data_IF_863109996382
#
_entry.id   IF_863109996382
#
_cell.length_a   1.000
_cell.length_b   1.000
_cell.length_c   1.000
_cell.angle_alpha   90.00
_cell.angle_beta   90.00
_cell.angle_gamma   90.00
#
_symmetry.space_group_name_H-M   'P 1'
#
loop_
_entity.id
_entity.type
_entity.pdbx_description
1 polymer ?
#
# COMPACT_ATOMS: atom_id res chain seq x y z
N UNK A 1 -15.44 9.97 6.40
CA UNK A 1 -16.20 8.96 5.52
C UNK A 1 -17.44 8.82 6.92
N UNK A 2 -17.02 8.44 8.40
CA UNK A 2 -18.16 8.23 8.83
C UNK A 2 -19.10 9.18 9.42
N UNK A 3 -19.23 10.68 9.06
CA UNK A 3 -19.82 11.42 9.14
C UNK A 3 -21.01 11.92 8.25
N UNK A 4 -21.29 11.31 6.89
CA UNK A 4 -21.89 10.55 6.07
C UNK A 4 -22.71 9.50 6.46
N UNK A 5 -21.97 8.63 7.05
CA UNK A 5 -22.79 7.17 7.08
C UNK A 5 -23.47 7.27 8.54
N UNK A 6 -22.92 8.31 9.23
CA UNK A 6 -24.01 8.78 10.94
C UNK A 6 -25.41 9.49 9.93
N UNK A 7 -25.09 10.35 9.19
CA UNK A 7 -26.13 11.21 8.59
C UNK A 7 -27.44 9.93 7.90
N UNK A 8 -26.64 9.00 7.23
CA UNK A 8 -27.60 8.08 6.50
C UNK A 8 -28.27 7.18 7.60
N UNK A 9 -27.61 6.90 8.75
CA UNK A 9 -28.28 5.91 9.45
C UNK A 9 -29.40 6.91 10.54
N UNK A 10 -28.83 7.95 10.98
CA UNK A 10 -30.02 9.53 11.56
C UNK A 10 -31.52 9.14 10.36
N UNK A 11 -30.99 8.87 9.21
CA UNK A 11 -32.28 8.88 8.22
C UNK A 11 -33.19 7.66 8.17
N UNK A 12 -32.45 6.88 8.22
CA UNK A 12 -33.08 5.05 7.99
C UNK A 12 -33.79 5.03 9.84
N UNK A 13 -33.26 5.17 10.62
CA UNK A 13 -33.57 5.62 11.88
C UNK A 13 -34.73 6.72 11.99
N UNK A 14 -35.15 7.58 11.17
CA UNK A 14 -36.44 8.31 11.29
C UNK A 14 -36.41 9.37 12.63
N UNK A 15 -34.37 9.93 13.43
CA UNK A 15 -34.14 10.30 14.19
C UNK A 15 -34.63 11.71 14.62
N UNK A 16 -34.89 12.26 15.41
CA UNK A 16 -35.45 13.74 15.73
C UNK A 16 -34.63 14.69 15.46
N UNK A 17 -35.02 15.61 14.19
CA UNK A 17 -34.07 16.51 13.62
C UNK A 17 -33.05 17.04 14.58
N UNK A 18 -33.16 17.58 15.80
CA UNK A 18 -31.92 17.93 17.09
C UNK A 18 -30.86 17.13 16.93
N UNK A 19 -31.13 15.89 16.40
CA UNK A 19 -29.54 14.89 16.29
C UNK A 19 -29.22 14.99 14.93
N UNK A 20 -30.13 14.86 13.99
CA UNK A 20 -29.69 15.60 12.90
C UNK A 20 -28.76 16.55 12.55
N UNK A 21 -29.18 17.92 13.24
CA UNK A 21 -28.66 19.54 13.12
C UNK A 21 -27.09 19.43 14.09
N UNK A 22 -27.36 18.24 15.30
CA UNK A 22 -26.10 18.18 15.91
C UNK A 22 -25.20 17.53 15.04
N UNK A 23 -25.56 16.28 14.35
CA UNK A 23 -24.21 15.60 13.99
C UNK A 23 -24.01 16.27 12.69
N UNK A 24 -24.79 17.16 11.92
CA UNK A 24 -24.64 17.96 10.74
C UNK A 24 -23.20 18.90 11.29
N UNK A 25 -23.60 19.84 12.46
CA UNK A 25 -22.73 20.91 12.79
C UNK A 25 -21.56 20.02 12.71
N UNK A 26 -21.55 19.40 13.69
CA UNK A 26 -19.89 18.27 14.42
C UNK A 26 -19.60 18.50 12.91
N UNK A 27 -20.24 17.08 11.97
CA UNK A 27 -19.46 17.31 10.57
C UNK A 27 -18.76 18.84 10.08
N UNK A 28 -19.48 19.92 9.37
CA UNK A 28 -18.83 21.08 9.32
C UNK A 28 -18.35 21.44 10.21
N UNK A 29 -18.25 21.87 11.47
CA UNK A 29 -17.05 21.41 12.08
C UNK A 29 -15.47 21.08 12.05
N UNK A 30 -15.74 19.58 11.94
CA UNK A 30 -14.73 18.86 12.11
C UNK A 30 -13.65 18.27 10.22
N UNK A 31 -14.79 18.48 9.29
CA UNK A 31 -14.56 18.79 8.20
C UNK A 31 -13.73 19.80 7.43
N UNK A 32 -14.62 21.18 8.34
CA UNK A 32 -14.31 23.06 7.74
C UNK A 32 -12.62 22.71 8.58
N UNK A 33 -11.90 22.33 9.74
CA UNK A 33 -11.33 22.77 10.55
C UNK A 33 -10.15 22.03 9.92
N UNK A 34 -10.70 20.31 9.23
CA UNK A 34 -9.92 19.78 8.39
C UNK A 34 -8.89 20.30 7.22
N UNK A 35 -10.66 20.82 6.53
CA UNK A 35 -9.62 21.72 4.91
C UNK A 35 -9.07 23.13 5.40
N UNK A 36 -9.35 23.87 6.34
CA UNK A 36 -8.82 24.94 6.80
C UNK A 36 -7.36 24.46 7.00
N UNK A 37 -7.30 23.40 7.92
CA UNK A 37 -5.34 22.88 8.23
C UNK A 37 -4.99 22.77 7.02
N UNK A 38 -5.46 21.97 6.02
CA UNK A 38 -5.09 21.83 4.50
C UNK A 38 -4.83 22.44 3.74
N UNK A 39 -5.60 23.46 3.65
CA UNK A 39 -5.23 25.12 2.73
C UNK A 39 -3.99 25.88 3.68
N UNK A 40 -3.91 25.47 4.82
CA UNK A 40 -2.14 26.20 5.18
C UNK A 40 -1.47 25.48 4.21
N UNK A 41 -1.09 24.16 3.95
CA UNK A 41 -0.39 23.38 3.52
C UNK A 41 -0.64 23.11 1.78
N UNK A 42 -0.72 24.20 0.62
CA UNK A 42 -0.75 24.21 -0.80
C UNK A 42 0.10 23.12 -1.08
N UNK A 43 -0.87 22.04 -1.74
CA UNK A 43 -0.51 21.23 -2.53
C UNK A 43 -0.48 21.40 -3.97
N UNK A 44 0.91 21.71 -4.55
CA UNK A 44 0.44 21.61 -5.70
C UNK A 44 -0.10 20.77 -6.50
N UNK A 45 -1.26 20.26 -6.98
CA UNK A 45 -1.62 19.28 -7.98
C UNK A 45 -3.01 19.78 -8.28
N UNK A 46 -3.33 19.24 -9.59
CA UNK A 46 -4.41 19.40 -10.46
C UNK A 46 -5.19 17.78 -10.11
N UNK A 47 -6.16 17.51 -9.51
CA UNK A 47 -6.60 16.24 -9.54
C UNK A 47 -7.46 16.32 -10.76
N UNK A 48 -7.04 15.40 -11.97
CA UNK A 48 -7.58 15.10 -13.48
C UNK A 48 -8.64 13.98 -12.54
N UNK A 49 -9.63 13.69 -13.16
CA UNK A 49 -10.89 13.05 -13.08
C UNK A 49 -10.78 12.25 -14.59
N UNK A 50 -10.37 11.70 -14.55
CA UNK A 50 -9.70 10.65 -16.29
C UNK A 50 -10.62 9.29 -15.56
N UNK A 51 -11.45 8.61 -16.27
CA UNK A 51 -11.86 7.28 -16.21
C UNK A 51 -12.87 6.97 -15.82
N UNK A 52 -13.56 8.35 -15.78
CA UNK A 52 -15.16 8.33 -15.07
C UNK A 52 -16.35 7.13 -15.37
N UNK A 53 -16.11 6.69 -17.03
CA UNK A 53 -16.67 5.57 -16.81
C UNK A 53 -16.62 4.03 -16.14
N UNK A 54 -15.37 3.92 -16.23
CA UNK A 54 -14.88 3.04 -15.46
C UNK A 54 -15.03 2.96 -14.58
N UNK A 55 -15.61 3.74 -13.31
CA UNK A 55 -15.70 4.07 -11.83
C UNK A 55 -16.98 3.03 -11.12
N UNK A 56 -17.51 2.68 -11.80
CA UNK A 56 -18.51 1.23 -11.24
C UNK A 56 -17.85 -0.08 -11.48
N UNK A 57 -16.93 -0.40 -12.25
CA UNK A 57 -16.05 -1.55 -11.99
C UNK A 57 -14.99 -1.73 -11.42
N UNK A 58 -14.31 -0.16 -11.07
CA UNK A 58 -13.25 0.28 -9.99
C UNK A 58 -13.82 0.22 -8.56
N UNK A 59 -15.24 0.55 -8.61
CA UNK A 59 -15.72 0.12 -7.05
C UNK A 59 -16.26 -0.88 -6.58
N UNK A 60 -16.42 -1.99 -7.52
CA UNK A 60 -16.81 -3.09 -7.78
C UNK A 60 -15.35 -3.94 -7.01
N UNK A 61 -14.18 -3.75 -8.33
CA UNK A 61 -12.90 -4.31 -7.74
C UNK A 61 -12.08 -3.47 -6.66
N UNK A 62 -12.58 -2.89 -6.62
CA UNK A 62 -12.18 -2.32 -4.47
C UNK A 62 -12.89 -2.92 -3.41
N UNK A 63 -14.21 -2.96 -3.72
CA UNK A 63 -15.26 -4.30 -2.70
C UNK A 63 -14.90 -5.62 -2.90
N UNK A 64 -14.03 -6.10 -4.10
CA UNK A 64 -14.09 -7.43 -3.93
C UNK A 64 -12.70 -7.66 -4.22
N UNK A 65 -11.86 -6.61 -4.33
CA UNK A 65 -10.12 -6.87 -3.77
C UNK A 65 -9.74 -7.79 -3.34
N UNK A 66 -10.23 -8.04 -1.94
CA UNK A 66 -9.66 -9.43 -1.24
C UNK A 66 -10.01 -10.63 -2.17
N UNK A 67 -10.84 -10.65 -2.93
CA UNK A 67 -11.08 -11.75 -3.74
C UNK A 67 -9.65 -12.42 -4.97
N UNK A 68 -8.86 -11.07 -5.17
CA UNK A 68 -8.23 -11.49 -5.72
C UNK A 68 -7.20 -11.65 -5.62
N UNK A 69 -6.73 -13.41 -5.05
CA UNK A 69 -5.64 -14.15 -4.68
C UNK A 69 -4.82 -14.59 -6.02
N UNK A 70 -5.23 -14.22 -7.27
CA UNK A 70 -4.11 -14.17 -8.45
C UNK A 70 -3.65 -12.98 -8.88
N UNK A 71 -2.60 -12.63 -9.45
CA UNK A 71 -2.28 -11.29 -10.17
C UNK A 71 -2.91 -11.13 -11.63
N UNK A 72 -2.78 -10.21 -12.00
CA UNK A 72 -3.09 -9.87 -13.47
C UNK A 72 -4.40 -9.57 -13.99
N UNK A 73 -4.95 -10.24 -14.90
CA UNK A 73 -6.65 -10.08 -15.35
C UNK A 73 -7.20 -11.34 -14.81
N UNK A 74 -6.85 -11.87 -14.29
CA UNK A 74 -7.67 -12.81 -13.26
C UNK A 74 -7.86 -12.67 -12.17
N UNK A 75 -7.34 -12.27 -11.13
CA UNK A 75 -6.90 -11.50 -10.24
C UNK A 75 -8.39 -10.10 -10.54
N UNK A 76 -8.29 -9.18 -11.21
CA UNK A 76 -8.98 -7.99 -11.73
C UNK A 76 -10.85 -8.74 -11.76
N UNK A 77 -10.65 -9.59 -12.58
CA UNK A 77 -12.09 -10.45 -12.79
C UNK A 77 -12.83 -10.82 -11.47
N UNK A 78 -11.46 -11.66 -11.01
CA UNK A 78 -12.46 -12.01 -9.57
C UNK A 78 -12.88 -11.40 -8.77
N UNK A 79 -11.83 -10.24 -8.71
CA UNK A 79 -11.94 -8.64 -7.58
C UNK A 79 -13.55 -8.10 -8.24
N UNK A 80 -13.95 -7.89 -9.62
CA UNK A 80 -15.14 -7.85 -9.98
C UNK A 80 -16.36 -8.38 -9.27
N UNK A 81 -15.93 -9.73 -9.46
CA UNK A 81 -17.15 -10.78 -8.96
C UNK A 81 -17.47 -10.60 -7.58
N UNK A 82 -16.41 -10.85 -6.89
CA UNK A 82 -16.65 -10.83 -5.41
C UNK A 82 -17.37 -9.51 -4.90
N UNK A 83 -17.25 -8.38 -5.93
CA UNK A 83 -17.50 -7.06 -5.63
C UNK A 83 -18.84 -7.03 -5.79
N UNK A 84 -19.71 -7.77 -6.71
CA UNK A 84 -20.69 -7.85 -7.48
C UNK A 84 -21.27 -8.73 -5.98
N UNK A 85 -20.94 -9.48 -5.50
CA UNK A 85 -21.67 -10.46 -4.63
C UNK A 85 -21.92 -10.02 -3.23
N UNK A 86 -20.84 -8.33 -3.26
CA UNK A 86 -21.26 -7.43 -1.49
C UNK A 86 -22.38 -6.92 -2.09
N UNK A 87 -21.94 -6.02 -3.33
CA UNK A 87 -23.14 -5.35 -3.41
C UNK A 87 -24.47 -6.01 -3.76
N UNK A 88 -25.03 -7.29 -4.48
CA UNK A 88 -25.86 -7.87 -4.55
C UNK A 88 -27.01 -8.19 -2.78
N UNK A 89 -25.52 -8.54 -2.31
CA UNK A 89 -26.40 -9.26 -0.71
C UNK A 89 -26.42 -7.61 0.23
N UNK A 90 -25.86 -6.20 -0.16
CA UNK A 90 -26.32 -5.24 0.59
C UNK A 90 -27.51 -4.48 0.07
N UNK A 91 -27.98 -4.89 -1.43
CA UNK A 91 -29.32 -4.60 -1.77
C UNK A 91 -30.11 -5.56 -1.12
N UNK A 92 -30.44 -7.07 -1.34
CA UNK A 92 -30.88 -7.32 -0.85
C UNK A 92 -31.56 -7.15 0.92
N UNK A 93 -30.05 -7.20 1.73
CA UNK A 93 -30.36 -6.85 3.02
C UNK A 93 -30.86 -5.19 3.04
N UNK A 94 -31.04 -4.53 2.27
CA UNK A 94 -31.32 -3.22 2.54
C UNK A 94 -33.05 -3.44 2.42
N UNK A 95 -33.30 -4.22 1.00
CA UNK A 95 -34.64 -4.61 1.02
C UNK A 95 -35.41 -5.55 1.86
N UNK A 96 -34.78 -5.89 2.83
CA UNK A 96 -35.12 -6.71 4.11
C UNK A 96 -34.87 -5.90 5.25
N UNK A 97 -34.39 -4.72 5.12
CA UNK A 97 -34.48 -3.94 6.73
C UNK A 97 -35.20 -2.83 6.45
N UNK A 98 -36.00 -2.42 5.08
CA UNK A 98 -36.73 -1.56 4.77
C UNK A 98 -38.51 -2.28 5.25
N UNK A 99 -38.45 -3.75 5.20
CA UNK A 99 -38.98 -4.84 5.42
C UNK A 99 -39.57 -4.71 7.32
N UNK A 100 -38.18 -5.10 7.91
CA UNK A 100 -38.60 -5.82 8.84
C UNK A 100 -37.64 -4.72 10.10
N UNK A 101 -37.15 -3.42 9.76
CA UNK A 101 -36.84 -2.56 10.33
C UNK A 101 -35.17 -3.53 11.54
N UNK A 102 -34.84 -4.25 11.54
CA UNK A 102 -34.03 -4.64 12.80
C UNK A 102 -32.46 -3.98 12.46
N UNK A 103 -32.17 -3.59 13.82
CA UNK A 103 -31.11 -2.82 13.81
C UNK A 103 -29.70 -3.45 13.41
N UNK A 104 -29.74 -4.87 13.14
CA UNK A 104 -28.37 -5.63 13.07
C UNK A 104 -28.22 -5.71 11.49
N UNK A 105 -28.91 -5.16 10.75
CA UNK A 105 -29.19 -4.90 9.36
C UNK A 105 -28.45 -3.79 8.85
N UNK A 106 -29.44 -2.92 9.81
CA UNK A 106 -28.70 -1.62 9.54
C UNK A 106 -27.06 -0.90 9.86
N UNK A 107 -26.73 -1.88 11.23
CA UNK A 107 -25.25 -1.49 11.35
C UNK A 107 -24.36 -2.38 10.13
N UNK A 108 -24.61 -3.43 9.77
CA UNK A 108 -24.37 -4.52 8.48
C UNK A 108 -23.97 -3.14 7.26
N UNK A 109 -25.42 -2.42 7.27
CA UNK A 109 -25.33 -2.24 5.75
C UNK A 109 -24.26 -0.32 5.88
N UNK A 110 -23.86 0.27 6.93
CA UNK A 110 -23.37 0.71 7.79
C UNK A 110 -22.39 0.90 7.44
N UNK A 111 -21.63 -0.30 7.89
CA UNK A 111 -20.42 -0.73 7.55
C UNK A 111 -19.97 -1.05 6.19
N UNK A 112 -21.35 -1.79 5.37
CA UNK A 112 -20.73 -1.67 3.78
C UNK A 112 -20.70 -0.16 3.39
N UNK A 113 -21.64 0.79 3.44
CA UNK A 113 -21.06 2.09 3.17
C UNK A 113 -19.95 2.85 3.37
N UNK A 114 -19.70 2.55 4.57
CA UNK A 114 -18.14 3.20 4.57
C UNK A 114 -17.05 2.70 3.73
N UNK A 115 -17.30 1.02 3.71
CA UNK A 115 -16.30 0.54 2.52
C UNK A 115 -16.23 1.27 1.07
N UNK A 116 -18.05 1.68 1.06
CA UNK A 116 -18.24 1.59 -0.35
C UNK A 116 -17.81 3.34 -0.97
N UNK A 117 -18.29 3.99 0.57
CA UNK A 117 -17.59 5.90 0.01
C UNK A 117 -16.13 6.01 -0.04
N UNK A 118 -15.17 4.47 0.87
CA UNK A 118 -13.69 4.72 0.45
C UNK A 118 -13.61 3.79 -0.49
N UNK A 119 -14.27 3.31 -1.34
CA UNK A 119 -14.25 2.76 -2.59
C UNK A 119 -14.14 3.92 -3.59
N UNK A 120 -16.10 4.62 -3.71
CA UNK A 120 -15.95 5.65 -4.70
C UNK A 120 -14.89 7.03 -4.15
N UNK A 121 -14.41 7.20 -3.64
CA UNK A 121 -12.97 7.82 -3.11
C UNK A 121 -11.68 7.28 -3.99
N UNK A 122 -11.35 6.53 -3.51
CA UNK A 122 -10.21 5.67 -4.31
C UNK A 122 -10.96 5.44 -6.02
N UNK A 123 -11.59 5.00 -6.43
CA UNK A 123 -12.18 5.04 -7.61
C UNK A 123 -11.98 6.26 -8.41
N UNK A 124 -12.36 7.28 -7.34
CA UNK A 124 -12.47 8.80 -8.24
C UNK A 124 -10.95 9.09 -8.45
N UNK A 125 -10.81 9.16 -7.58
CA UNK A 125 -9.06 9.73 -7.30
C UNK A 125 -7.88 9.36 -7.66
N UNK A 126 -7.85 7.80 -7.91
CA UNK A 126 -6.81 6.62 -8.53
C UNK A 126 -7.53 5.53 -9.94
N UNK A 127 -8.57 5.97 -9.97
CA UNK A 127 -8.66 5.62 -11.53
C UNK A 127 -8.03 5.38 -12.79
N UNK A 128 -7.35 6.99 -12.78
CA UNK A 128 -5.87 7.57 -14.02
C UNK A 128 -4.73 6.18 -13.59
N UNK A 129 -4.72 5.46 -12.81
CA UNK A 129 -3.49 4.46 -12.73
C UNK A 129 -3.69 2.80 -12.57
N UNK A 130 -5.20 3.11 -13.30
CA UNK A 130 -6.08 1.61 -13.41
C UNK A 130 -5.84 0.58 -12.60
N UNK A 131 -7.43 -0.70 -12.55
CA UNK A 131 -7.42 -1.26 -11.73
C UNK A 131 -6.57 -1.96 -11.11
N UNK A 132 -5.26 -2.48 -11.28
CA UNK A 132 -4.25 -3.23 -10.98
C UNK A 132 -4.34 -2.45 -9.43
N UNK A 133 -3.97 -1.01 -9.54
CA UNK A 133 -3.30 -0.02 -8.74
C UNK A 133 -4.76 -0.10 -7.25
N UNK A 134 -6.39 -0.19 -7.91
CA UNK A 134 -7.22 -0.12 -6.73
C UNK A 134 -7.27 -1.48 -6.16
N UNK A 135 -7.21 -2.51 -7.05
CA UNK A 135 -7.30 -3.72 -6.29
C UNK A 135 -5.39 -4.31 -5.47
N UNK A 136 -4.01 -3.40 -5.78
CA UNK A 136 -3.20 -3.83 -5.18
C UNK A 136 -2.64 -2.82 -4.30
N UNK A 137 -3.30 -2.04 -4.03
CA UNK A 137 -3.45 -0.88 -2.97
C UNK A 137 -3.48 -1.29 -1.43
N UNK A 138 -3.05 -0.10 -0.45
CA UNK A 138 -2.75 -0.67 0.70
C UNK A 138 -4.40 -1.00 1.56
N UNK A 139 -5.42 -0.94 0.82
CA UNK A 139 -7.02 -0.56 1.25
C UNK A 139 -8.17 -1.87 1.42
N UNK A 140 -6.30 -2.75 1.05
CA UNK A 140 -7.72 -4.42 0.88
C UNK A 140 -8.24 -4.67 2.31
N UNK A 141 -7.66 -4.35 3.47
CA UNK A 141 -8.47 -4.40 4.50
C UNK A 141 -10.29 -3.88 4.64
N UNK A 142 -10.01 -2.72 3.91
CA UNK A 142 -11.37 -2.30 3.38
C UNK A 142 -12.51 -3.09 2.51
N UNK A 143 -11.60 -3.68 1.43
CA UNK A 143 -12.38 -5.22 1.17
C UNK A 143 -12.32 -6.22 1.57
N UNK A 144 -11.81 -6.99 2.31
CA UNK A 144 -12.05 -7.59 3.78
C UNK A 144 -13.27 -7.50 4.50
N UNK A 145 -13.47 -6.40 5.26
CA UNK A 145 -14.46 -5.86 5.92
C UNK A 145 -15.95 -5.60 5.23
N UNK A 146 -15.73 -5.65 3.80
CA UNK A 146 -17.16 -5.72 3.35
C UNK A 146 -17.54 -7.25 2.69
N UNK A 147 -16.22 -7.62 2.98
CA UNK A 147 -16.99 -9.06 2.33
C UNK A 147 -17.18 -10.18 3.67
N UNK A 148 -16.62 -9.79 4.55
CA UNK A 148 -17.00 -10.46 5.64
C UNK A 148 -18.77 -9.93 6.26
N UNK A 149 -19.07 -8.68 6.13
CA UNK A 149 -19.98 -7.45 6.15
C UNK A 149 -21.04 -8.93 5.71
N UNK A 150 -20.65 -8.94 3.99
CA UNK A 150 -21.47 -9.53 2.86
C UNK A 150 -22.05 -11.09 3.49
N UNK A 151 -21.28 -11.83 3.83
CA UNK A 151 -21.09 -13.11 4.33
C UNK A 151 -21.83 -12.99 5.60
N UNK A 152 -21.64 -12.24 6.86
CA UNK A 152 -22.97 -11.95 7.96
C UNK A 152 -24.33 -12.13 7.51
N UNK A 153 -24.42 -10.72 6.39
CA UNK A 153 -25.85 -10.26 5.42
C UNK A 153 -26.24 -11.92 4.65
N UNK A 154 -25.59 -12.26 4.26
CA UNK A 154 -25.68 -13.84 3.59
C UNK A 154 -26.80 -14.65 4.96
N UNK A 155 -25.60 -15.18 6.20
CA UNK A 155 -26.01 -15.64 7.22
C UNK A 155 -27.13 -15.86 7.57
N UNK A 156 -27.86 -14.24 7.88
CA UNK A 156 -29.40 -13.78 8.22
C UNK A 156 -30.25 -14.43 7.23
N UNK A 157 -29.80 -14.29 6.18
CA UNK A 157 -31.31 -14.89 5.15
C UNK A 157 -31.19 -16.47 4.66
N UNK A 158 -30.22 -16.99 5.33
CA UNK A 158 -30.15 -18.48 5.20
C UNK A 158 -31.44 -19.23 5.99
N UNK A 159 -32.36 -19.89 5.73
CA UNK A 159 -33.06 -20.63 6.68
C UNK A 159 -32.45 -21.64 7.86
N UNK A 160 -32.23 -21.49 9.04
CA UNK A 160 -32.03 -21.99 9.53
C UNK A 160 -31.67 -23.48 9.42
N UNK A 161 -32.28 -24.28 8.48
CA UNK A 161 -32.56 -25.80 7.98
C UNK A 161 -31.04 -26.02 7.08
N UNK A 162 -30.49 -25.54 6.89
CA UNK A 162 -28.77 -25.85 6.82
C UNK A 162 -28.08 -26.53 7.88
N UNK A 163 -27.23 -27.84 7.29
CA UNK A 163 -27.14 -28.67 8.67
C UNK A 163 -25.90 -28.14 9.17
N UNK A 164 -25.24 -28.31 10.26
CA UNK A 164 -24.37 -27.48 11.08
C UNK A 164 -23.12 -27.52 9.89
N UNK A 165 -22.84 -28.83 9.49
CA UNK A 165 -21.50 -28.78 8.75
C UNK A 165 -21.75 -27.63 7.59
N UNK A 166 -22.98 -26.61 6.89
CA UNK A 166 -22.79 -26.20 6.26
C UNK A 166 -22.57 -24.26 6.13
N UNK A 167 -23.09 -24.34 7.89
CA UNK A 167 -22.63 -23.21 8.29
C UNK A 167 -21.21 -23.00 8.76
N UNK A 168 -20.61 -24.15 9.31
CA UNK A 168 -19.17 -24.41 9.94
C UNK A 168 -18.09 -23.97 8.67
N UNK A 169 -18.52 -24.55 7.09
CA UNK A 169 -17.99 -24.18 5.84
C UNK A 169 -17.40 -22.89 5.79
N UNK A 170 -18.85 -22.55 5.74
CA UNK A 170 -18.45 -20.82 5.20
C UNK A 170 -17.56 -19.99 5.99
N UNK A 171 -18.05 -20.54 7.35
CA UNK A 171 -16.62 -19.92 8.54
C UNK A 171 -15.48 -19.88 8.23
N UNK A 172 -15.08 -21.37 7.83
CA UNK A 172 -14.27 -21.82 7.57
C UNK A 172 -13.43 -21.59 6.13
N UNK A 173 -14.19 -21.12 4.90
CA UNK A 173 -13.53 -20.26 3.70
C UNK A 173 -13.41 -19.02 3.83
N UNK A 174 -14.13 -18.15 4.97
CA UNK A 174 -13.93 -16.97 5.30
C UNK A 174 -12.57 -16.71 6.23
N UNK A 175 -12.38 -17.17 7.38
CA UNK A 175 -11.21 -18.12 7.91
C UNK A 175 -10.08 -18.30 7.27
N UNK A 176 -10.04 -19.03 5.95
CA UNK A 176 -9.13 -19.61 4.95
C UNK A 176 -8.88 -18.25 4.32
N UNK A 177 -9.83 -17.66 3.61
CA UNK A 177 -9.78 -16.61 2.79
C UNK A 177 -8.79 -15.55 3.62
N UNK A 178 -9.37 -14.69 4.68
CA UNK A 178 -8.62 -13.99 5.68
C UNK A 178 -7.29 -14.21 5.70
N UNK A 179 -7.01 -14.90 6.23
CA UNK A 179 -5.74 -16.26 6.33
C UNK A 179 -4.67 -15.49 4.88
N UNK A 180 -5.44 -16.25 3.81
CA UNK A 180 -4.45 -15.92 3.02
C UNK A 180 -4.47 -14.38 2.27
N UNK A 181 -5.34 -13.82 2.36
CA UNK A 181 -5.09 -12.34 2.25
C UNK A 181 -4.34 -11.44 3.27
N UNK A 182 -4.17 -11.83 4.13
CA UNK A 182 -3.24 -11.27 5.18
C UNK A 182 -1.50 -11.80 4.64
N UNK A 183 -1.40 -13.38 4.45
CA UNK A 183 -0.68 -13.46 4.13
C UNK A 183 0.09 -13.35 2.39
N UNK A 184 -0.95 -12.65 1.75
CA UNK A 184 -0.82 -11.93 0.45
C UNK A 184 0.03 -10.65 0.67
N UNK A 185 -0.35 -9.91 1.93
CA UNK A 185 -0.31 -8.25 1.96
C UNK A 185 0.97 -8.33 3.28
N UNK A 186 1.65 -9.07 3.47
CA UNK A 186 2.63 -9.42 4.38
C UNK A 186 3.87 -8.51 3.87
N UNK A 187 4.00 -8.87 1.92
CA UNK A 187 4.80 -7.95 1.56
C UNK A 187 5.06 -6.70 1.18
N UNK A 188 3.77 -6.31 1.36
CA UNK A 188 2.91 -4.94 0.68
C UNK A 188 4.16 -4.14 2.11
N UNK A 189 3.56 -4.99 3.48
CA UNK A 189 3.64 -3.74 4.67
C UNK A 189 5.19 -3.79 4.54
N UNK A 190 5.84 -5.13 4.81
CA UNK A 190 7.48 -4.92 4.66
C UNK A 190 8.24 -3.68 3.60
N UNK A 191 7.74 -4.14 2.58
CA UNK A 191 8.56 -2.89 1.78
C UNK A 191 7.95 -1.50 2.37
N UNK A 192 6.68 -1.23 2.42
CA UNK A 192 6.56 -0.15 2.85
C UNK A 192 6.93 0.44 4.20
N UNK A 193 7.43 -0.11 4.84
CA UNK A 193 8.26 0.03 6.21
C UNK A 193 9.54 0.30 5.96
N UNK A 194 10.39 -0.77 4.75
CA UNK A 194 11.50 -0.12 4.30
C UNK A 194 11.88 1.07 3.52
N UNK A 195 10.50 1.03 2.71
CA UNK A 195 10.62 2.50 2.30
C UNK A 195 10.80 3.89 3.13
N UNK A 196 9.39 3.55 4.29
CA UNK A 196 9.58 5.07 5.13
C UNK A 196 11.01 5.00 6.22
N UNK A 197 11.79 4.07 6.21
CA UNK A 197 13.47 3.87 7.27
C UNK A 197 14.05 4.34 5.96
N UNK A 198 13.70 3.96 4.91
CA UNK A 198 14.90 4.77 3.89
C UNK A 198 14.73 6.43 3.61
N UNK A 199 13.64 6.92 3.03
CA UNK A 199 13.10 8.26 2.92
C UNK A 199 13.61 9.20 4.02
N UNK A 200 13.20 8.72 5.58
CA UNK A 200 13.74 8.98 6.53
C UNK A 200 15.27 9.22 6.75
N UNK A 201 16.21 8.54 6.44
CA UNK A 201 17.53 8.35 6.28
C UNK A 201 18.03 9.35 5.59
N UNK A 202 17.80 9.48 4.64
CA UNK A 202 18.12 9.97 3.57
C UNK A 202 17.48 11.72 3.20
N UNK A 203 16.48 11.47 3.84
CA UNK A 203 15.80 13.56 4.55
C UNK A 203 17.00 13.42 5.17
N UNK A 204 17.35 12.77 6.33
CA UNK A 204 17.69 13.46 8.31
C UNK A 204 19.19 13.79 7.26
N UNK A 205 20.39 13.00 6.69
CA UNK A 205 21.42 12.65 6.55
C UNK A 205 21.71 13.40 5.19
N UNK A 206 21.11 13.06 3.91
CA UNK A 206 21.87 13.19 2.77
C UNK A 206 20.85 14.52 2.45
N UNK A 207 19.77 15.21 3.20
CA UNK A 207 19.10 16.00 2.93
C UNK A 207 18.39 16.07 1.12
N UNK A 208 18.05 14.62 0.84
CA UNK A 208 17.45 14.28 -0.55
C UNK A 208 16.33 13.63 -0.03
N UNK A 209 15.01 13.81 -0.60
CA UNK A 209 13.69 13.24 -0.79
C UNK A 209 13.67 12.74 -2.38
N UNK A 210 13.94 11.43 -2.08
CA UNK A 210 14.06 10.77 -3.59
C UNK A 210 12.81 10.57 -4.00
N UNK A 211 11.59 10.92 -3.18
CA UNK A 211 10.33 10.67 -3.90
C UNK A 211 9.61 11.99 -4.35
N UNK A 212 10.23 13.28 -3.80
CA UNK A 212 9.61 14.45 -3.99
C UNK A 212 10.11 15.01 -5.69
N UNK A 213 8.43 15.20 -6.35
CA UNK A 213 8.22 15.79 -8.15
C UNK A 213 9.22 17.05 -7.58
N UNK A 214 9.89 17.93 -6.17
CA UNK A 214 10.68 18.97 -6.14
C UNK A 214 11.66 18.67 -5.43
N UNK A 215 12.93 20.05 -6.39
CA UNK A 215 14.35 19.37 -6.09
C UNK A 215 14.93 19.98 -4.47
N UNK A 216 13.67 20.58 -3.91
CA UNK A 216 14.02 21.07 -2.69
C UNK A 216 12.32 21.43 -1.92
N UNK A 217 12.38 19.42 -1.36
CA UNK A 217 11.20 19.86 -0.18
C UNK A 217 11.23 20.20 0.75
N UNK A 218 10.30 21.15 1.13
CA UNK A 218 10.23 21.69 2.73
C UNK A 218 10.43 21.14 3.80
N UNK A 219 9.68 19.48 3.67
CA UNK A 219 9.63 18.37 4.49
C UNK A 219 11.39 18.52 4.73
N UNK A 220 12.22 18.38 4.41
CA UNK A 220 13.83 17.86 4.98
C UNK A 220 14.33 18.78 5.76
N UNK A 221 13.99 19.77 6.27
CA UNK A 221 14.06 21.05 7.03
C UNK A 221 13.67 20.61 8.10
N UNK A 222 11.88 20.21 8.05
CA UNK A 222 11.33 19.58 9.10
C UNK A 222 11.54 18.52 10.25
N UNK A 223 12.18 17.59 8.98
CA UNK A 223 12.48 16.38 9.97
C UNK A 223 13.93 16.41 10.66
N UNK A 224 14.94 17.55 10.39
CA UNK A 224 16.26 17.50 11.18
C UNK A 224 15.84 18.44 12.45
N UNK A 225 14.70 19.39 12.01
CA UNK A 225 14.43 20.13 13.52
C UNK A 225 13.65 19.17 14.39
N UNK A 226 12.59 18.45 14.00
CA UNK A 226 11.36 17.79 15.18
C UNK A 226 12.87 16.74 15.72
N UNK A 227 13.73 15.93 14.95
CA UNK A 227 14.34 15.07 15.86
C UNK A 227 15.35 16.17 16.61
N UNK A 228 16.08 17.48 16.51
CA UNK A 228 16.65 18.02 17.28
C UNK A 228 15.85 18.53 17.98
N UNK A 229 14.32 18.57 18.31
CA UNK A 229 13.44 18.91 19.14
C UNK A 229 13.04 17.98 20.21
N UNK A 230 13.90 17.04 19.25
CA UNK A 230 13.02 15.60 20.32
C UNK A 230 11.62 15.20 20.35
N UNK A 231 10.80 15.81 19.17
CA UNK A 231 9.35 15.09 18.88
C UNK A 231 9.45 14.08 18.65
N UNK A 232 10.67 13.44 18.25
CA UNK A 232 10.60 11.72 18.00
C UNK A 232 11.72 11.21 17.88
N UNK A 233 12.00 10.10 18.50
CA UNK A 233 13.40 9.18 18.52
C UNK A 233 12.90 8.41 17.98
N UNK A 234 14.63 7.59 16.85
CA UNK A 234 14.47 6.57 15.74
C UNK A 234 15.43 5.59 16.53
N UNK A 235 14.92 4.30 17.15
CA UNK A 235 15.19 2.89 17.61
C UNK A 235 16.30 2.89 16.92
N UNK A 236 17.22 2.01 17.44
CA UNK A 236 18.45 1.71 16.94
C UNK A 236 18.56 0.31 15.55
N UNK A 237 17.01 0.04 15.86
CA UNK A 237 17.22 -0.86 14.51
C UNK A 237 16.24 -0.84 13.42
N UNK A 238 16.16 0.41 13.30
CA UNK A 238 15.44 2.11 12.53
C UNK A 238 16.46 2.81 11.84
N UNK A 239 17.26 2.95 12.47
CA UNK A 239 18.97 4.06 11.97
C UNK A 239 19.60 3.36 11.33
N UNK A 240 19.19 3.55 9.90
CA UNK A 240 20.48 3.33 9.13
C UNK A 240 21.78 3.43 9.64
N UNK A 241 21.94 4.67 9.78
CA UNK A 241 23.46 4.94 9.92
C UNK A 241 24.36 4.21 10.90
N UNK A 242 23.43 3.72 12.05
CA UNK A 242 24.41 2.91 13.16
C UNK A 242 24.30 1.52 12.63
N UNK A 243 23.22 1.54 11.95
CA UNK A 243 22.93 0.23 10.74
C UNK A 243 24.22 -0.07 9.96
N UNK A 244 24.81 0.98 9.12
CA UNK A 244 25.68 0.77 8.28
C UNK A 244 27.28 0.73 9.10
N UNK A 245 27.16 1.94 10.38
CA UNK A 245 28.30 2.01 10.57
C UNK A 245 28.99 0.41 11.80
N UNK A 246 27.93 -0.17 12.16
CA UNK A 246 27.82 -1.32 12.70
C UNK A 246 28.12 -2.87 11.73
N UNK A 247 27.74 -2.56 10.86
CA UNK A 247 27.90 -3.38 9.67
C UNK A 247 29.61 -4.06 9.93
N UNK A 248 29.23 -5.41 9.37
CA UNK A 248 30.39 -6.18 8.64
C UNK A 248 30.51 -6.21 7.68
N UNK A 249 31.58 -5.74 6.84
CA UNK A 249 32.46 -5.98 5.67
C UNK A 249 32.16 -6.81 5.18
N UNK A 250 31.70 -7.55 3.50
CA UNK A 250 31.62 -9.00 3.40
C UNK A 250 31.82 -8.88 1.38
N UNK A 251 32.43 -8.97 0.96
CA UNK A 251 32.90 -9.24 -0.46
C UNK A 251 31.77 -10.01 -1.00
N UNK A 252 30.74 -9.64 -1.55
CA UNK A 252 30.21 -10.05 -2.67
C UNK A 252 30.33 -10.25 -4.17
N UNK A 253 30.38 -11.12 -4.56
CA UNK A 253 31.05 -11.46 -6.17
C UNK A 253 29.38 -11.62 -6.91
N UNK A 254 29.13 -9.91 -7.05
CA UNK A 254 27.86 -9.79 -7.84
C UNK A 254 27.51 -10.17 -8.65
N UNK A 255 26.22 -10.59 -9.20
CA UNK A 255 25.54 -10.44 -10.44
C UNK A 255 24.04 -9.74 -10.71
N UNK A 256 24.54 -8.53 -10.19
CA UNK A 256 23.91 -7.64 -10.58
C UNK A 256 23.80 -7.01 -12.02
N UNK A 257 22.91 -6.33 -12.79
CA UNK A 257 21.61 -6.01 -13.68
C UNK A 257 21.66 -5.06 -13.23
N UNK A 258 21.47 -3.80 -13.99
CA UNK A 258 21.23 -2.43 -13.99
C UNK A 258 20.38 -1.66 -15.42
N UNK A 259 19.03 -1.83 -15.63
CA UNK A 259 18.52 -0.91 -16.60
C UNK A 259 17.81 -0.51 -16.55
N UNK A 260 18.41 0.58 -17.44
CA UNK A 260 17.56 2.28 -17.36
C UNK A 260 16.00 2.06 -17.98
N UNK A 261 15.11 2.84 -16.92
CA UNK A 261 13.70 3.20 -17.80
C UNK A 261 13.69 4.43 -17.76
N UNK A 262 13.41 4.71 -19.35
CA UNK A 262 12.85 6.22 -19.32
C UNK A 262 11.28 6.33 -19.57
N UNK A 263 10.27 6.72 -18.70
CA UNK A 263 8.98 6.67 -18.52
C UNK A 263 8.64 7.90 -19.61
N UNK A 264 7.76 7.90 -20.42
CA UNK A 264 7.23 9.38 -21.00
C UNK A 264 6.76 10.24 -20.04
N UNK A 265 7.22 11.09 -19.78
CA UNK A 265 6.60 12.51 -18.46
C UNK A 265 5.21 12.80 -18.82
N UNK A 266 4.47 12.82 -18.14
CA UNK A 266 3.02 13.63 -18.29
C UNK A 266 3.94 14.85 -17.67
N UNK A 267 3.14 15.99 -18.29
CA UNK A 267 3.11 17.36 -18.03
C UNK A 267 3.20 17.86 -16.43
N UNK A 268 3.96 18.44 -15.84
CA UNK A 268 4.50 18.49 -14.27
C UNK A 268 5.20 16.99 -13.81
N UNK A 269 5.52 16.44 -13.97
CA UNK A 269 6.32 15.22 -13.63
C UNK A 269 7.49 15.48 -14.02
N UNK A 270 8.25 15.85 -13.05
CA UNK A 270 9.79 15.90 -13.20
C UNK A 270 11.10 14.87 -12.58
N UNK A 271 10.00 13.55 -12.03
CA UNK A 271 10.60 12.41 -12.14
C UNK A 271 10.23 11.60 -12.30
N UNK A 272 10.43 10.34 -13.13
CA UNK A 272 9.72 9.11 -13.93
C UNK A 272 11.15 8.23 -14.22
N UNK A 273 11.78 8.75 -14.58
CA UNK A 273 13.09 7.74 -14.99
C UNK A 273 13.55 7.04 -13.80
N UNK A 274 14.29 5.95 -14.18
CA UNK A 274 14.63 4.97 -12.71
C UNK A 274 15.90 3.93 -13.68
N UNK A 275 16.63 3.69 -12.87
CA UNK A 275 17.60 2.70 -13.10
C UNK A 275 17.04 1.56 -11.84
N UNK A 276 16.58 0.17 -12.32
CA UNK A 276 16.30 -1.00 -12.38
C UNK A 276 17.71 -1.64 -11.88
N UNK A 277 18.11 -2.05 -10.59
CA UNK A 277 19.05 -2.40 -10.30
C UNK A 277 18.60 -3.68 -9.65
N UNK A 278 18.79 -5.09 -10.31
CA UNK A 278 18.45 -6.37 -9.59
C UNK A 278 20.04 -7.24 -8.78
N UNK A 279 19.84 -7.89 -8.10
CA UNK A 279 20.67 -8.60 -8.00
C UNK A 279 20.25 -9.90 -7.06
N UNK A 280 20.67 -11.03 -8.17
CA UNK A 280 19.87 -12.51 -8.01
C UNK A 280 20.80 -13.37 -7.11
N UNK A 281 21.95 -13.14 -6.32
CA UNK A 281 22.20 -13.93 -5.31
C UNK A 281 21.37 -13.61 -4.08
N UNK A 282 21.09 -12.26 -3.99
CA UNK A 282 20.59 -12.18 -2.43
C UNK A 282 19.18 -12.63 -2.30
N UNK A 283 18.60 -13.21 -1.33
CA UNK A 283 17.71 -13.64 -0.43
C UNK A 283 16.58 -12.31 0.06
N UNK A 284 15.53 -12.36 -0.50
CA UNK A 284 14.52 -11.45 0.57
C UNK A 284 14.40 -11.88 2.01
N UNK A 285 14.41 -11.11 2.81
CA UNK A 285 14.68 -11.58 4.18
C UNK A 285 13.30 -12.25 4.72
N UNK A 286 13.67 -13.35 5.25
CA UNK A 286 12.10 -14.21 5.85
C UNK A 286 11.32 -13.74 6.94
N UNK A 287 12.70 -13.06 8.06
CA UNK A 287 12.59 -12.76 9.72
C UNK A 287 11.87 -11.46 9.44
N UNK A 288 11.09 -11.06 10.21
CA UNK A 288 10.42 -9.41 11.04
C UNK A 288 11.27 -8.36 10.89
N UNK A 289 12.57 -8.88 12.18
CA UNK A 289 13.30 -7.47 12.11
C UNK A 289 14.71 -7.41 11.03
N UNK A 290 14.65 -8.06 9.98
CA UNK A 290 15.79 -8.07 9.32
C UNK A 290 15.12 -7.23 7.95
N UNK A 291 15.80 -6.51 7.50
CA UNK A 291 16.19 -6.13 5.80
C UNK A 291 16.93 -5.94 5.19
N UNK A 292 16.80 -6.12 3.79
CA UNK A 292 18.00 -5.81 2.91
C UNK A 292 17.85 -4.29 2.47
N UNK A 293 18.96 -3.60 2.29
CA UNK A 293 18.30 -1.96 1.47
C UNK A 293 19.81 -2.10 0.37
N UNK A 294 19.30 -1.63 -0.68
CA UNK A 294 20.73 -0.84 -1.48
C UNK A 294 21.02 0.14 -0.97
N UNK A 295 21.98 0.22 -0.95
CA UNK A 295 23.21 1.83 -0.25
C UNK A 295 24.34 1.63 -1.51
N UNK A 296 23.91 2.98 -1.93
CA UNK A 296 24.89 3.48 -3.18
C UNK A 296 25.82 4.37 -2.56
N UNK A 297 26.90 4.30 -2.24
CA UNK A 297 28.30 4.51 -1.88
C UNK A 297 29.15 5.68 -2.92
N UNK A 298 29.28 6.76 -2.51
CA UNK A 298 30.54 7.67 -3.03
C UNK A 298 31.43 8.60 -1.85
N UNK A 299 32.53 8.44 -1.68
CA UNK A 299 33.49 9.07 -0.60
C UNK A 299 32.77 8.54 1.19
N UNK A 300 32.76 9.74 1.56
CA UNK A 300 31.66 9.88 2.81
C UNK A 300 29.92 9.51 2.74
N UNK A 301 29.68 9.74 1.36
CA UNK A 301 27.78 9.70 1.61
C UNK A 301 27.21 8.71 1.02
N UNK A 302 26.23 7.97 1.64
CA UNK A 302 25.56 6.69 1.69
C UNK A 302 24.33 7.04 1.18
N UNK A 303 23.58 7.13 -0.03
CA UNK A 303 22.23 7.02 -0.37
C UNK A 303 21.26 5.84 -0.49
N UNK A 304 20.56 5.71 0.24
CA UNK A 304 19.83 4.24 0.78
C UNK A 304 18.45 4.33 -0.32
N UNK A 305 18.38 2.97 -0.87
CA UNK A 305 17.13 2.72 -1.10
C UNK A 305 16.27 1.14 -0.96
N UNK A 306 15.22 1.59 -0.60
CA UNK A 306 14.38 0.37 -0.17
C UNK A 306 14.37 -1.12 -1.49
N UNK A 307 14.61 -2.01 -0.90
CA UNK A 307 14.62 -3.23 -1.79
C UNK A 307 13.00 -4.15 -1.95
N UNK A 308 12.83 -4.40 -3.01
CA UNK A 308 11.86 -5.44 -3.10
C UNK A 308 12.40 -6.78 -3.93
N UNK A 309 11.24 -7.74 -3.78
CA UNK A 309 11.70 -9.40 -4.51
C UNK A 309 10.48 -9.32 -5.40
N UNK A 310 10.13 -9.96 -6.64
CA UNK A 310 9.61 -10.64 -6.69
C UNK A 310 8.14 -11.74 -6.15
N UNK A 311 7.57 -11.72 -6.16
CA UNK A 311 6.64 -12.92 -5.69
C UNK A 311 6.85 -14.43 -6.42
N UNK A 312 7.08 -15.32 -5.23
CA UNK A 312 7.10 -16.59 -6.14
C UNK A 312 5.59 -17.14 -6.10
N UNK A 313 5.08 -18.07 -7.50
CA UNK A 313 4.05 -18.45 -7.80
C UNK A 313 3.44 -19.45 -6.68
N UNK A 314 2.20 -20.00 -6.97
CA UNK A 314 1.36 -20.59 -5.56
C UNK A 314 2.22 -21.52 -5.56
N UNK A 315 2.72 -22.70 -6.50
CA UNK A 315 3.46 -23.72 -6.83
C UNK A 315 4.81 -23.72 -6.54
N UNK A 316 5.27 -22.48 -6.62
CA UNK A 316 6.51 -22.45 -6.30
C UNK A 316 6.92 -22.00 -4.30
N UNK A 317 5.92 -21.22 -4.00
CA UNK A 317 6.04 -20.85 -2.79
C UNK A 317 5.83 -22.22 -1.87
N UNK A 318 4.95 -22.97 -2.35
CA UNK A 318 4.71 -24.89 -1.73
C UNK A 318 6.09 -25.56 -1.80
N UNK A 319 6.73 -25.35 -2.74
CA UNK A 319 8.06 -26.34 -3.34
C UNK A 319 9.04 -26.00 -2.20
N UNK A 320 9.32 -24.27 -2.46
CA UNK A 320 10.47 -23.91 -1.90
C UNK A 320 10.48 -22.81 -0.54
N UNK A 321 8.97 -23.36 -0.21
CA UNK A 321 8.64 -22.95 1.22
C UNK A 321 9.20 -21.30 1.60
N UNK A 322 9.67 -20.47 0.50
CA UNK A 322 9.51 -19.36 0.27
C UNK A 322 8.43 -17.99 -0.43
N UNK A 323 8.15 -17.51 0.19
CA UNK A 323 6.96 -16.26 -0.41
C UNK A 323 7.44 -15.29 -1.77
N UNK A 324 8.94 -14.94 -0.79
CA UNK A 324 9.51 -13.96 -2.19
C UNK A 324 10.70 -15.36 -3.09
N UNK A 325 10.72 -14.83 -4.19
CA UNK A 325 11.82 -14.91 -5.21
C UNK A 325 12.96 -15.38 -4.74
N UNK A 326 13.70 -16.12 -5.36
CA UNK A 326 15.33 -15.25 -5.05
C UNK A 326 15.38 -14.54 -6.04
N UNK A 327 16.29 -13.47 -5.22
CA UNK A 327 17.29 -11.86 -5.88
C UNK A 327 16.11 -11.20 -5.45
N UNK A 328 16.83 -9.70 -5.24
CA UNK A 328 16.53 -8.55 -5.03
C UNK A 328 16.62 -7.66 -6.58
N UNK A 329 15.71 -6.21 -5.94
CA UNK A 329 15.15 -5.17 -6.90
C UNK A 329 15.08 -3.83 -6.48
N UNK A 330 15.68 -3.32 -6.62
CA UNK A 330 15.46 -2.02 -6.13
C UNK A 330 15.82 -0.35 -7.56
N UNK A 331 14.60 0.47 -7.35
CA UNK A 331 14.27 1.12 -8.39
C UNK A 331 15.25 2.70 -7.99
N UNK A 332 16.10 2.74 -8.30
CA UNK A 332 17.03 4.09 -8.11
C UNK A 332 16.46 5.44 -9.24
N UNK A 333 15.64 6.42 -8.87
CA UNK A 333 15.19 7.32 -9.39
C UNK A 333 16.85 8.75 -9.69
N UNK A 334 17.06 8.73 -10.41
CA UNK A 334 18.33 9.70 -11.27
C UNK A 334 17.83 11.05 -11.12
N UNK A 335 16.36 11.18 -11.08
CA UNK A 335 15.87 12.43 -11.23
C UNK A 335 16.79 13.66 -10.68
N UNK A 336 17.30 13.39 -9.47
CA UNK A 336 17.62 14.45 -8.79
C UNK A 336 19.02 15.10 -8.94
N UNK A 337 19.66 13.77 -9.18
CA UNK A 337 21.25 13.60 -9.24
C UNK A 337 21.84 12.81 -9.59
N UNK A 338 22.83 12.19 -10.62
CA UNK A 338 23.45 11.02 -11.38
C UNK A 338 24.36 10.20 -10.23
N UNK A 339 23.98 9.05 -10.80
CA UNK A 339 24.24 7.98 -9.55
C UNK A 339 25.36 7.13 -10.62
N UNK A 340 25.76 7.89 -11.25
CA UNK A 340 26.82 6.84 -12.13
C UNK A 340 28.01 6.49 -11.79
N UNK A 341 28.66 7.28 -11.19
CA UNK A 341 30.04 6.87 -9.64
C UNK A 341 29.73 6.56 -8.62
N UNK A 342 28.84 6.41 -8.19
CA UNK A 342 28.77 5.70 -7.33
C UNK A 342 28.39 4.06 -7.31
N UNK A 343 29.47 3.63 -5.90
CA UNK A 343 29.35 1.78 -5.72
C UNK A 343 28.51 1.20 -5.12
N UNK A 344 27.55 0.62 -6.16
CA UNK A 344 26.73 -0.46 -5.98
C UNK A 344 27.29 -1.45 -4.23
N UNK A 345 26.02 -1.35 -3.24
CA UNK A 345 26.42 -2.11 -1.84
C UNK A 345 24.67 -2.72 -1.61
N UNK A 346 25.32 -3.63 -1.29
CA UNK A 346 23.66 -3.85 -0.32
C UNK A 346 24.00 -4.26 1.54
N UNK A 347 23.14 -3.65 1.89
CA UNK A 347 22.83 -3.43 3.79
C UNK A 347 22.01 -4.66 4.14
N UNK A 348 22.29 -5.41 4.70
CA UNK A 348 21.22 -6.47 5.62
C UNK A 348 21.55 -5.88 6.88
N UNK A 349 20.25 -5.56 7.27
CA UNK A 349 19.80 -4.93 8.83
C UNK A 349 19.27 -6.17 9.71
N UNK A 350 19.39 -5.69 10.74
CA UNK A 350 19.08 -7.04 11.53
C UNK A 350 20.56 -6.58 13.24
N UNK A 351 20.51 -7.98 13.85
CA UNK A 351 21.11 -7.98 15.03
C UNK A 351 22.79 -8.50 14.60
N UNK A 352 22.72 -8.90 14.17
CA UNK A 352 24.60 -8.92 13.04
C UNK A 352 24.08 -7.87 11.43
N UNK A 353 24.58 -6.65 11.22
CA UNK A 353 24.45 -6.19 10.39
C UNK A 353 25.05 -6.49 9.44
N UNK A 354 25.54 -6.56 7.87
CA UNK A 354 26.18 -6.94 6.67
C UNK A 354 26.55 -6.00 6.30
N UNK A 355 27.09 -5.37 5.30
CA UNK A 355 27.05 -4.62 3.98
C UNK A 355 27.75 -5.71 2.56
N UNK A 356 26.98 -5.82 2.04
CA UNK A 356 27.88 -6.40 1.03
C UNK A 356 28.38 -5.75 0.21
N UNK A 357 29.40 -5.94 0.05
CA UNK A 357 30.37 -4.84 -1.03
C UNK A 357 30.76 -5.52 -2.30
N UNK A 358 30.27 -4.70 -3.66
CA UNK A 358 30.41 -5.68 -5.17
C UNK A 358 31.40 -4.94 -5.43
N UNK A 359 32.24 -4.21 -5.13
CA UNK A 359 32.99 -2.86 -6.15
C UNK A 359 32.32 -2.55 -7.56
N UNK A 360 31.25 -2.37 -7.63
CA UNK A 360 30.68 -2.11 -8.95
C UNK A 360 30.38 -0.85 -9.15
N UNK A 361 30.36 -0.25 -9.95
CA UNK A 361 29.69 1.29 -10.02
C UNK A 361 28.32 1.00 -11.03
N UNK A 362 27.30 1.51 -11.05
CA UNK A 362 25.91 2.29 -12.15
C UNK A 362 26.94 2.21 -13.21
N UNK A 363 27.67 3.24 -13.39
CA UNK A 363 28.28 3.12 -14.87
C UNK A 363 28.73 1.94 -15.96
N UNK A 364 29.13 0.99 -14.98
CA UNK A 364 29.63 -0.27 -15.74
C UNK A 364 28.61 -1.18 -16.36
N UNK A 365 27.34 -1.00 -16.18
CA UNK A 365 26.01 -1.68 -16.60
C UNK A 365 25.99 -1.59 -17.41
N UNK A 366 26.00 -2.13 -18.83
CA UNK A 366 24.98 -2.18 -20.13
C UNK A 366 23.61 -1.39 -20.23
N UNK A 367 23.48 -0.64 -20.52
CA UNK A 367 22.16 -0.15 -21.04
C UNK A 367 21.46 -1.12 -21.85
N UNK A 368 20.25 -2.31 -21.49
CA UNK A 368 18.96 -2.78 -22.25
C UNK A 368 18.51 -1.96 -22.74
N UNK A 369 18.34 -1.11 -23.73
CA UNK A 369 17.43 -0.45 -24.58
C UNK A 369 16.39 -1.83 -24.90
N UNK A 370 14.90 -1.76 -23.92
CA UNK A 370 14.04 -2.24 -24.25
C UNK A 370 13.73 -2.05 -26.03
N UNK A 371 13.80 -2.84 -26.60
CA UNK A 371 12.94 -2.58 -27.66
C UNK A 371 11.42 -3.02 -28.25
#
# INVERSE_FOLDING_TARGET
>A
MIWPIGLLMLFFERRPFLQWAIWAGAGVITCGSYFYLMRQQPSEGLFLLTNLPLLPFNVLAFLGSYGALLGGKAGQIIAVIVGTGVATMTLITTKNYLKTRHRTDLVLLALVAFVALTALAVGLFRAEKGMSIIIGGRYRQYSSLAVAASLLMAFRHLPFHLPHWGRVSIWGVVGLVTVLSFYRDIGLRKTTEWRTIVDYHNRLHNRLDLLATTPNPRYGVDVVEAKQTGLYAVTAPYDLLTQLNSATRTDLASQAVAERFEEKKLDGVTCGNYWLIEEPQLQFPSRDNEAIYLVLSKDNQHIIFPTASKRNGLSAMLKQRSYFRKGLEAEVYDCVQSFDAYEINWLKVGQKPVLYTTHSTISQFRIRFKQ
#
